data_IF_015646788547
#
_entry.id   IF_015646788547
#
_cell.length_a   1.000
_cell.length_b   1.000
_cell.length_c   1.000
_cell.angle_alpha   90.00
_cell.angle_beta   90.00
_cell.angle_gamma   90.00
#
_symmetry.space_group_name_H-M   'P 1'
#
loop_
_entity.id
_entity.type
_entity.pdbx_description
1 polymer ?
#
# COMPACT_ATOMS: atom_id res chain seq x y z
N UNK A 1 0.56 -14.81 -5.87
CA UNK A 1 -0.38 -14.68 -6.81
C UNK A 1 0.60 -15.38 -8.04
N UNK A 2 0.00 -15.98 -8.83
CA UNK A 2 1.16 -15.86 -10.04
C UNK A 2 0.96 -14.98 -10.83
N UNK A 3 2.00 -15.43 -11.98
CA UNK A 3 2.25 -14.15 -13.20
C UNK A 3 1.15 -13.42 -13.45
N UNK A 4 0.02 -14.26 -13.81
CA UNK A 4 -1.21 -13.70 -14.66
C UNK A 4 -2.42 -13.03 -13.08
N UNK A 5 -1.66 -12.96 -12.03
CA UNK A 5 -2.56 -12.24 -10.93
C UNK A 5 -3.92 -13.45 -10.44
N UNK A 6 -3.90 -14.81 -10.53
CA UNK A 6 -4.80 -15.59 -9.75
C UNK A 6 -3.81 -15.95 -8.35
N UNK A 7 -4.91 -16.54 -7.79
CA UNK A 7 -4.17 -17.14 -5.77
C UNK A 7 -3.59 -18.27 -6.22
N UNK A 8 -2.33 -18.50 -5.62
CA UNK A 8 -1.84 -19.70 -6.06
C UNK A 8 -2.88 -21.10 -5.05
N UNK A 9 -3.18 -20.69 -4.50
CA UNK A 9 -4.61 -21.76 -4.10
C UNK A 9 -5.86 -22.60 -4.70
N UNK A 10 -5.56 -21.76 -5.83
CA UNK A 10 -6.43 -22.14 -7.03
C UNK A 10 -5.15 -23.29 -7.82
N UNK A 11 -3.87 -23.73 -7.83
CA UNK A 11 -2.92 -24.70 -8.02
C UNK A 11 -2.95 -25.24 -7.44
N UNK A 12 -2.30 -24.76 -6.19
CA UNK A 12 -2.00 -25.84 -4.79
C UNK A 12 -2.28 -25.73 -3.70
N UNK A 13 -2.23 -27.50 -3.10
CA UNK A 13 -2.99 -27.17 -2.07
C UNK A 13 -2.59 -26.60 -0.92
N UNK A 14 -3.89 -25.98 0.00
CA UNK A 14 -3.28 -25.71 1.57
C UNK A 14 -1.95 -26.17 2.15
N UNK A 15 -2.44 -27.23 2.57
CA UNK A 15 -1.14 -27.67 3.33
C UNK A 15 0.52 -27.42 2.33
N UNK A 16 0.72 -27.61 1.70
CA UNK A 16 1.82 -27.26 0.53
C UNK A 16 2.14 -25.97 0.58
N UNK A 17 1.08 -24.88 0.52
CA UNK A 17 1.32 -23.20 0.65
C UNK A 17 1.93 -23.03 2.11
N UNK A 18 1.64 -23.44 3.15
CA UNK A 18 1.99 -23.38 4.74
C UNK A 18 3.37 -23.90 5.20
N UNK A 19 3.51 -24.72 3.98
CA UNK A 19 4.88 -25.71 4.00
C UNK A 19 5.71 -25.02 3.67
N UNK A 20 5.53 -24.76 2.63
CA UNK A 20 6.12 -23.76 1.68
C UNK A 20 6.31 -22.23 2.50
N UNK A 21 5.39 -21.07 3.34
CA UNK A 21 5.34 -20.26 3.83
C UNK A 21 6.59 -20.19 4.80
N UNK A 22 6.66 -21.58 5.41
CA UNK A 22 7.28 -21.60 7.22
C UNK A 22 8.96 -22.14 6.51
N UNK A 23 9.22 -22.77 5.13
CA UNK A 23 10.26 -22.89 4.65
C UNK A 23 10.93 -21.72 3.87
N UNK A 24 9.97 -20.75 3.25
CA UNK A 24 10.61 -19.42 3.03
C UNK A 24 11.46 -18.65 4.09
N UNK A 25 10.30 -18.07 5.07
CA UNK A 25 10.63 -17.67 6.36
C UNK A 25 12.15 -18.02 6.62
N UNK A 26 11.97 -19.77 6.82
CA UNK A 26 13.38 -19.92 7.72
C UNK A 26 14.37 -19.42 6.78
N UNK A 27 14.55 -19.93 5.21
CA UNK A 27 15.53 -19.35 4.74
C UNK A 27 15.86 -18.36 4.44
N UNK A 28 15.07 -17.21 4.35
CA UNK A 28 15.44 -15.27 4.38
C UNK A 28 15.52 -15.14 5.98
N UNK A 29 15.41 -15.43 6.80
CA UNK A 29 15.89 -15.45 8.26
C UNK A 29 17.50 -14.57 8.12
N UNK A 30 18.77 -15.79 7.25
CA UNK A 30 19.69 -15.15 8.04
C UNK A 30 19.93 -14.08 7.38
N UNK A 31 19.07 -13.38 6.41
CA UNK A 31 19.48 -12.47 5.48
C UNK A 31 18.07 -11.01 5.70
N UNK A 32 17.54 -11.53 6.59
CA UNK A 32 16.01 -10.35 7.21
C UNK A 32 15.61 -11.00 8.70
N UNK A 33 16.56 -10.51 9.61
CA UNK A 33 15.96 -11.49 10.62
C UNK A 33 14.74 -10.67 11.21
N UNK A 34 14.77 -9.63 11.26
CA UNK A 34 13.41 -8.75 11.23
C UNK A 34 11.93 -9.08 10.86
N UNK A 35 12.05 -10.17 9.66
CA UNK A 35 11.42 -10.62 8.77
C UNK A 35 10.35 -11.26 9.41
N UNK A 36 9.49 -11.67 9.89
CA UNK A 36 8.38 -12.15 10.66
C UNK A 36 7.23 -13.52 9.79
N UNK A 37 6.85 -14.48 10.05
CA UNK A 37 6.67 -15.50 9.53
C UNK A 37 4.92 -14.67 9.89
N UNK A 38 4.03 -14.63 8.17
CA UNK A 38 2.84 -14.35 8.21
C UNK A 38 1.76 -15.60 9.37
N UNK A 39 0.87 -14.93 10.38
CA UNK A 39 0.21 -15.22 11.36
C UNK A 39 -1.16 -15.70 10.73
N UNK A 40 -1.39 -17.16 10.88
CA UNK A 40 -2.18 -17.69 10.36
C UNK A 40 -3.98 -17.01 10.21
N UNK A 41 -4.50 -17.34 9.17
CA UNK A 41 -6.15 -17.05 9.44
C UNK A 41 -6.96 -16.70 10.70
N UNK A 42 -6.82 -17.93 11.54
CA UNK A 42 -7.76 -17.95 12.37
C UNK A 42 -6.92 -16.99 13.68
N UNK A 43 -5.30 -16.88 14.04
CA UNK A 43 -5.48 -16.23 14.67
C UNK A 43 -5.58 -14.79 14.63
N UNK A 44 -5.04 -14.44 13.54
CA UNK A 44 -5.51 -13.08 12.64
C UNK A 44 -7.14 -12.59 13.06
N UNK A 45 -7.78 -13.42 13.15
CA UNK A 45 -9.65 -13.51 13.50
C UNK A 45 -9.54 -13.16 14.81
N UNK A 46 -9.08 -14.08 15.57
CA UNK A 46 -8.77 -14.09 17.53
C UNK A 46 -8.24 -12.84 18.11
N UNK A 47 -7.64 -12.16 16.81
CA UNK A 47 -6.62 -10.75 17.03
C UNK A 47 -7.83 -9.58 16.95
N UNK A 48 -8.96 -9.86 16.69
CA UNK A 48 -9.66 -8.73 15.79
C UNK A 48 -9.62 -8.05 14.68
N UNK A 49 -8.81 -9.13 13.50
CA UNK A 49 -8.68 -8.42 12.02
C UNK A 49 -9.91 -8.06 11.30
N UNK A 50 -10.53 -7.43 11.01
CA UNK A 50 -11.16 -7.06 9.81
C UNK A 50 -12.00 -8.05 8.73
N UNK A 51 -12.83 -8.03 8.21
CA UNK A 51 -13.10 -9.17 7.44
C UNK A 51 -12.45 -9.38 6.25
N UNK A 52 -12.26 -7.92 5.93
CA UNK A 52 -11.21 -7.53 4.71
C UNK A 52 -9.43 -8.21 5.04
N UNK A 53 -9.32 -8.18 5.84
CA UNK A 53 -7.91 -8.15 6.08
C UNK A 53 -8.07 -10.06 5.91
N UNK A 54 -9.29 -10.40 6.35
CA UNK A 54 -9.10 -12.14 6.81
C UNK A 54 -8.70 -12.85 5.14
N UNK A 55 -9.53 -11.99 4.33
CA UNK A 55 -9.61 -12.77 2.91
C UNK A 55 -8.74 -12.08 1.78
N UNK A 56 -7.70 -12.92 0.95
CA UNK A 56 -6.69 -12.15 -0.13
C UNK A 56 -7.63 -11.39 -1.45
N UNK A 57 -7.18 -9.94 -1.32
CA UNK A 57 -7.57 -9.14 -2.04
C UNK A 57 -6.51 -9.51 -3.52
N UNK A 58 -7.28 -9.22 -4.98
CA UNK A 58 -6.08 -9.14 -6.11
C UNK A 58 -5.44 -7.36 -6.07
N UNK A 59 -4.32 -7.50 -6.85
CA UNK A 59 -3.93 -6.94 -6.47
C UNK A 59 -4.96 -5.39 -7.46
N UNK A 60 -6.05 -5.22 -8.17
CA UNK A 60 -6.57 -4.15 -8.73
C UNK A 60 -7.45 -3.96 -7.18
N UNK A 61 -8.53 -4.93 -6.77
CA UNK A 61 -8.82 -4.58 -5.03
C UNK A 61 -8.08 -3.97 -4.29
N UNK A 62 -6.87 -4.47 -4.08
CA UNK A 62 -5.96 -3.24 -3.31
C UNK A 62 -5.43 -2.31 -4.13
N UNK A 63 -5.78 -1.87 -5.04
CA UNK A 63 -5.93 -0.61 -6.07
C UNK A 63 -6.93 0.58 -5.60
N UNK A 64 -7.84 -0.32 -5.62
CA UNK A 64 -8.97 0.90 -5.52
C UNK A 64 -9.35 1.18 -4.31
N UNK A 65 -9.02 0.15 -3.28
CA UNK A 65 -9.60 0.03 -1.45
C UNK A 65 -9.14 1.16 -0.95
N UNK A 66 -7.24 0.99 -1.11
CA UNK A 66 -7.00 1.89 -0.55
C UNK A 66 -7.26 3.56 -0.19
N UNK A 67 -7.29 4.20 -1.19
CA UNK A 67 -7.30 5.69 -1.05
C UNK A 67 -9.05 5.45 -0.36
N UNK A 68 -9.79 4.85 -0.41
CA UNK A 68 -11.12 4.66 0.53
C UNK A 68 -10.76 4.30 1.55
N UNK A 69 -9.79 3.38 2.02
CA UNK A 69 -9.95 2.92 3.49
C UNK A 69 -9.11 4.42 4.57
N UNK A 70 -8.18 4.80 3.35
CA UNK A 70 -7.35 6.24 4.29
C UNK A 70 -8.42 6.97 4.59
N UNK A 71 -9.52 7.45 3.66
CA UNK A 71 -10.70 8.47 4.16
C UNK A 71 -11.65 7.74 4.91
N UNK A 72 -12.09 6.62 4.81
CA UNK A 72 -12.75 5.96 5.74
C UNK A 72 -12.44 6.02 7.02
N UNK A 73 -10.84 6.31 7.50
CA UNK A 73 -10.25 6.25 8.88
C UNK A 73 -10.06 7.70 9.42
N UNK A 74 -10.00 8.68 8.32
CA UNK A 74 -10.00 10.26 8.48
C UNK A 74 -11.49 10.18 8.73
N UNK A 75 -12.11 9.86 8.59
CA UNK A 75 -13.99 9.94 8.76
C UNK A 75 -14.18 9.57 10.43
N UNK A 76 -13.51 8.16 10.41
CA UNK A 76 -13.32 7.73 12.23
C UNK A 76 -12.23 8.61 13.13
N UNK A 77 -11.51 9.48 12.69
CA UNK A 77 -10.54 10.03 13.09
C UNK A 77 -11.68 11.28 13.39
N UNK A 78 -12.09 11.89 12.18
CA UNK A 78 -12.99 12.78 12.63
C UNK A 78 -13.79 12.76 14.03
N UNK A 79 -15.00 11.57 13.94
CA UNK A 79 -15.53 11.15 14.70
C UNK A 79 -15.23 11.51 15.86
N UNK A 80 -14.28 10.88 16.51
CA UNK A 80 -13.09 10.76 17.77
C UNK A 80 -12.54 11.81 18.15
N UNK A 81 -12.49 13.11 17.15
CA UNK A 81 -12.09 14.00 17.84
C UNK A 81 -13.14 14.81 18.13
N UNK A 82 -14.46 15.12 17.71
CA UNK A 82 -15.87 15.51 18.20
C UNK A 82 -15.69 14.82 19.06
N UNK A 83 -16.18 13.47 19.30
CA UNK A 83 -16.04 13.02 20.81
C UNK A 83 -15.80 13.42 22.48
N UNK A 84 -14.49 13.05 21.64
CA UNK A 84 -13.22 13.88 22.96
C UNK A 84 -14.21 15.25 23.51
N UNK A 85 -13.95 16.41 21.99
CA UNK A 85 -15.01 17.63 22.32
C UNK A 85 -15.97 18.13 22.89
N UNK A 86 -17.03 16.94 22.84
CA UNK A 86 -18.10 16.40 23.43
C UNK A 86 -18.02 16.37 24.71
N UNK A 87 -17.38 15.40 25.08
CA UNK A 87 -17.09 15.07 26.57
C UNK A 87 -16.16 16.08 27.26
N UNK A 88 -15.35 16.76 26.46
CA UNK A 88 -14.66 18.02 27.54
C UNK A 88 -15.47 19.00 28.22
N UNK A 89 -16.24 19.21 26.71
CA UNK A 89 -17.49 20.47 27.42
C UNK A 89 -18.64 19.62 27.95
N UNK A 90 -18.88 18.37 28.32
CA UNK A 90 -19.22 18.37 29.60
C UNK A 90 -18.66 17.67 30.46
N UNK A 91 -18.01 17.50 30.67
CA UNK A 91 -16.77 17.42 31.87
C UNK A 91 -16.73 19.26 32.79
N UNK A 92 -16.56 19.97 31.74
CA UNK A 92 -16.28 21.58 32.34
C UNK A 92 -17.78 21.42 32.77
N UNK A 93 -18.94 21.96 32.03
CA UNK A 93 -20.50 21.79 32.43
C UNK A 93 -20.61 20.85 33.79
N UNK A 94 -20.21 20.13 34.20
CA UNK A 94 -20.36 18.85 35.36
C UNK A 94 -19.54 20.11 36.14
N UNK A 95 -18.11 20.51 35.90
CA UNK A 95 -17.31 20.86 37.17
C UNK A 95 -17.75 22.59 37.00
N UNK A 96 -18.28 22.73 36.34
CA UNK A 96 -18.90 24.63 36.65
C UNK A 96 -20.60 24.05 37.80
N UNK A 97 -20.84 22.84 37.45
CA UNK A 97 -22.56 22.59 38.25
C UNK A 97 -21.81 22.18 39.42
N UNK A 98 -21.11 21.33 39.78
CA UNK A 98 -19.88 21.17 41.35
C UNK A 98 -19.98 22.55 41.99
N UNK A 99 -19.52 24.02 41.49
CA UNK A 99 -18.96 24.72 41.83
C UNK A 99 -20.70 25.42 42.77
N UNK A 100 -21.32 25.60 41.73
CA UNK A 100 -22.57 26.13 41.94
C UNK A 100 -23.84 25.42 43.13
N UNK A 101 -23.74 24.02 43.02
CA UNK A 101 -24.71 23.56 43.84
C UNK A 101 -24.11 22.69 45.00
N UNK A 102 -23.57 22.92 46.03
CA UNK A 102 -22.69 22.11 46.83
C UNK A 102 -23.53 20.91 47.43
N UNK A 103 -24.40 20.91 47.59
CA UNK A 103 -25.78 19.51 47.72
C UNK A 103 -25.09 18.33 46.57
N UNK A 104 -24.93 19.15 45.37
CA UNK A 104 -24.84 18.22 44.10
C UNK A 104 -23.30 18.00 43.70
N UNK A 105 -22.82 18.76 44.50
CA UNK A 105 -21.01 18.67 44.24
C UNK A 105 -20.62 17.93 43.73
N UNK A 106 -20.88 16.87 45.12
CA UNK A 106 -20.15 15.34 44.95
C UNK A 106 -20.69 14.31 43.55
N UNK A 107 -21.76 14.57 43.14
CA UNK A 107 -22.31 13.82 41.92
C UNK A 107 -22.05 14.34 41.30
N UNK A 108 -21.55 15.98 40.71
CA UNK A 108 -21.75 16.50 39.60
C UNK A 108 -20.00 16.00 38.93
N UNK A 109 -18.65 16.54 40.48
CA UNK A 109 -17.12 16.27 40.06
C UNK A 109 -17.36 14.09 39.46
N UNK A 110 -17.93 13.89 40.01
CA UNK A 110 -18.12 12.01 39.34
C UNK A 110 -18.90 11.78 38.20
N UNK A 111 -19.53 12.85 37.92
CA UNK A 111 -19.84 12.74 36.21
C UNK A 111 -18.30 13.55 35.14
N UNK A 112 -17.98 14.40 35.55
CA UNK A 112 -16.67 15.06 35.26
C UNK A 112 -15.39 14.45 35.29
N UNK A 113 -15.23 13.28 35.97
CA UNK A 113 -14.26 12.32 35.72
C UNK A 113 -14.55 11.53 34.91
N UNK A 114 -15.93 11.01 34.90
CA UNK A 114 -16.34 9.53 33.65
C UNK A 114 -16.46 10.55 32.76
N UNK A 115 -16.43 11.66 32.07
CA UNK A 115 -16.44 12.22 30.74
C UNK A 115 -15.13 12.49 30.60
N UNK A 116 -14.05 12.78 31.37
CA UNK A 116 -12.58 12.96 31.10
C UNK A 116 -11.70 11.99 31.19
N UNK A 117 -12.44 10.82 31.68
CA UNK A 117 -12.28 9.30 31.23
C UNK A 117 -12.20 9.11 29.67
N UNK A 118 -13.47 9.28 29.56
CA UNK A 118 -13.82 8.96 28.10
C UNK A 118 -13.45 9.97 27.03
N UNK A 119 -12.61 11.02 27.68
CA UNK A 119 -11.97 11.50 26.63
C UNK A 119 -10.48 11.03 26.23
N UNK A 120 -10.19 10.72 27.48
CA UNK A 120 -9.00 10.21 26.92
C UNK A 120 -8.27 9.06 26.53
N UNK A 121 -9.49 8.13 26.93
CA UNK A 121 -9.85 6.67 26.02
C UNK A 121 -9.98 6.87 24.48
N UNK A 122 -10.65 8.04 24.39
CA UNK A 122 -10.99 8.59 22.42
C UNK A 122 -10.00 9.20 22.48
N UNK A 123 -8.68 9.79 23.00
CA UNK A 123 -7.78 10.43 22.50
C UNK A 123 -6.38 9.32 22.42
N UNK A 124 -6.57 7.92 23.55
CA UNK A 124 -5.25 7.22 23.00
C UNK A 124 -5.89 6.29 21.33
N UNK A 125 -7.34 6.09 21.05
CA UNK A 125 -7.25 6.03 20.13
C UNK A 125 -7.29 6.50 18.69
N UNK A 126 -7.36 7.78 19.00
CA UNK A 126 -7.14 9.18 18.00
C UNK A 126 -5.15 9.30 17.39
N UNK A 127 -4.28 8.90 18.15
CA UNK A 127 -3.07 8.44 18.03
C UNK A 127 -2.72 7.18 17.61
N UNK A 128 -3.27 6.29 17.56
CA UNK A 128 -3.37 5.03 16.88
C UNK A 128 -3.81 5.09 15.59
N UNK A 129 -5.33 5.69 15.52
CA UNK A 129 -5.44 5.70 14.29
C UNK A 129 -4.97 7.26 12.72
N UNK A 130 -3.99 7.39 13.49
CA UNK A 130 -3.47 8.99 13.23
C UNK A 130 -2.55 8.30 12.38
N UNK A 131 -1.24 7.48 13.45
CA UNK A 131 -0.19 6.45 12.83
C UNK A 131 -0.69 5.48 11.78
N UNK A 132 -1.64 5.09 11.82
CA UNK A 132 -2.57 4.00 10.93
C UNK A 132 -2.48 4.88 9.20
N UNK A 133 -3.16 6.18 9.70
CA UNK A 133 -3.42 7.07 8.23
C UNK A 133 -2.40 7.02 7.84
N UNK A 134 -0.97 7.83 8.59
CA UNK A 134 0.03 8.18 8.45
C UNK A 134 0.51 7.16 7.56
N UNK A 135 1.07 5.38 7.65
CA UNK A 135 1.63 4.24 6.98
C UNK A 135 0.81 4.11 6.16
N UNK A 136 -0.78 3.99 5.61
CA UNK A 136 -1.22 3.80 4.81
C UNK A 136 -1.03 4.98 3.41
N UNK A 137 -0.92 6.19 4.08
CA UNK A 137 -0.72 7.34 2.98
C UNK A 137 0.94 7.22 2.50
N UNK A 138 1.88 6.42 2.87
CA UNK A 138 3.23 6.45 3.04
C UNK A 138 3.19 5.48 2.24
N UNK A 139 2.24 4.42 1.93
CA UNK A 139 2.24 3.14 0.99
C UNK A 139 1.74 3.59 -0.42
N UNK A 140 0.49 4.51 -0.10
CA UNK A 140 0.02 4.87 -1.20
C UNK A 140 1.10 6.02 -2.11
N UNK A 141 1.57 6.70 -1.77
CA UNK A 141 2.42 7.44 -2.21
C UNK A 141 3.87 6.87 -2.79
N UNK A 142 4.40 5.82 -1.60
CA UNK A 142 5.28 4.62 -2.41
C UNK A 142 4.37 3.97 -3.89
N UNK A 143 3.17 3.62 -4.03
CA UNK A 143 2.98 2.91 -4.82
C UNK A 143 3.11 3.84 -6.26
N UNK A 144 2.32 5.08 -5.61
CA UNK A 144 2.41 6.27 -6.97
C UNK A 144 3.67 6.25 -7.87
N UNK A 145 4.51 6.31 -6.67
CA UNK A 145 6.20 6.34 -7.04
C UNK A 145 6.59 5.27 -8.06
N UNK A 146 6.37 4.34 -7.40
CA UNK A 146 6.50 2.81 -8.49
C UNK A 146 5.67 2.89 -10.08
N UNK A 147 4.54 3.50 -9.77
CA UNK A 147 3.63 2.90 -11.05
C UNK A 147 4.16 4.45 -12.18
N UNK A 148 4.91 5.34 -11.34
CA UNK A 148 5.53 6.25 -12.26
C UNK A 148 6.75 5.66 -13.11
N UNK A 149 7.53 5.32 -11.97
CA UNK A 149 9.17 4.38 -12.66
C UNK A 149 8.62 3.56 -13.61
N UNK A 150 7.35 2.51 -13.34
CA UNK A 150 7.55 1.41 -14.23
C UNK A 150 7.02 2.35 -15.72
N UNK A 151 6.40 3.52 -15.55
CA UNK A 151 5.59 3.94 -16.86
C UNK A 151 6.92 4.24 -17.70
N UNK A 152 8.12 5.26 -16.78
CA UNK A 152 9.33 5.97 -17.27
C UNK A 152 9.80 4.65 -18.19
N UNK A 153 10.33 3.77 -17.30
CA UNK A 153 11.17 2.65 -17.30
C UNK A 153 10.47 1.74 -18.78
N UNK A 154 8.89 1.90 -19.05
CA UNK A 154 8.39 1.24 -20.17
C UNK A 154 8.43 2.10 -21.55
N UNK A 155 8.62 3.71 -20.81
CA UNK A 155 8.63 4.13 -22.44
C UNK A 155 9.68 4.64 -23.01
N UNK A 156 10.75 4.17 -21.77
CA UNK A 156 12.54 4.19 -22.29
C UNK A 156 12.76 2.97 -22.91
N UNK A 157 12.25 1.68 -22.72
CA UNK A 157 11.97 0.35 -23.29
C UNK A 157 11.81 1.19 -24.98
N UNK A 158 10.72 1.54 -24.94
CA UNK A 158 10.07 1.59 -26.56
C UNK A 158 10.79 2.28 -27.25
N UNK A 159 11.54 3.30 -26.40
CA UNK A 159 12.27 4.78 -27.44
C UNK A 159 13.31 4.31 -27.53
N UNK A 160 14.14 2.93 -26.73
CA UNK A 160 15.42 2.44 -27.08
C UNK A 160 15.19 1.15 -27.72
N UNK A 161 14.08 0.82 -28.37
CA UNK A 161 13.65 -0.40 -29.58
C UNK A 161 13.54 0.69 -30.75
N UNK A 162 12.54 1.49 -30.87
CA UNK A 162 12.49 2.37 -31.93
C UNK A 162 14.03 2.94 -32.60
N UNK A 163 14.94 3.41 -31.98
CA UNK A 163 16.39 3.96 -32.25
C UNK A 163 17.02 2.33 -32.62
N UNK A 164 16.98 1.15 -31.99
CA UNK A 164 17.67 0.43 -32.59
C UNK A 164 16.74 -0.37 -33.69
N UNK A 165 15.77 -0.81 -34.10
CA UNK A 165 14.95 -0.53 -35.44
C UNK A 165 15.28 0.67 -36.74
N UNK A 166 15.45 1.44 -36.04
CA UNK A 166 16.28 2.48 -37.18
C UNK A 166 18.05 2.68 -37.32
N UNK A 167 18.25 2.65 -36.31
CA UNK A 167 19.89 1.89 -36.73
C UNK A 167 20.01 0.57 -37.20
N UNK A 168 18.95 -0.67 -37.26
CA UNK A 168 19.25 -2.10 -38.37
C UNK A 168 18.36 -1.52 -39.32
N UNK A 169 17.63 -0.56 -40.05
CA UNK A 169 17.28 -0.22 -40.95
C UNK A 169 18.18 0.59 -41.24
N UNK A 170 18.78 1.17 -40.85
CA UNK A 170 20.32 2.14 -41.72
C UNK A 170 21.42 1.43 -41.98
N UNK A 171 22.01 0.20 -41.51
CA UNK A 171 22.42 -0.26 -41.62
C UNK A 171 22.28 -1.43 -42.70
N UNK A 172 21.21 -1.69 -43.38
CA UNK A 172 20.65 -2.40 -44.01
C UNK A 172 20.61 -1.68 -45.38
N UNK A 173 20.55 -0.30 -45.20
CA UNK A 173 20.35 0.54 -46.64
C UNK A 173 22.09 0.93 -47.09
N UNK A 174 23.02 0.94 -45.96
CA UNK A 174 24.30 0.98 -46.17
C UNK A 174 24.96 -0.18 -46.90
N UNK A 175 24.47 -1.85 -46.23
CA UNK A 175 24.74 -2.89 -46.63
C UNK A 175 24.26 -3.25 -48.81
N UNK A 176 22.80 -2.92 -48.52
CA UNK A 176 22.67 -2.79 -49.96
C UNK A 176 22.90 -2.06 -50.96
N UNK A 177 23.35 -0.69 -50.18
CA UNK A 177 24.09 0.50 -51.03
C UNK A 177 25.32 0.29 -51.54
N UNK A 178 26.39 0.01 -50.19
CA UNK A 178 27.19 -0.55 -51.34
C UNK A 178 27.79 -1.98 -51.99
N UNK A 179 26.76 -3.33 -51.68
CA UNK A 179 26.40 -4.16 -52.87
C UNK A 179 26.30 -3.59 -53.98
N UNK A 180 25.58 -2.45 -54.38
CA UNK A 180 24.96 -1.89 -55.63
C UNK A 180 26.48 -1.21 -55.92
N UNK A 181 27.08 -0.41 -55.39
CA UNK A 181 28.38 0.19 -56.10
C UNK A 181 29.47 -0.30 -56.10
N UNK A 182 29.29 -1.66 -55.26
CA UNK A 182 30.86 -2.80 -55.81
C UNK A 182 29.95 -3.43 -57.00
N UNK A 183 29.34 -4.11 -57.42
CA UNK A 183 29.05 -4.57 -58.43
C UNK A 183 28.50 -3.34 -59.77
N UNK A 184 28.01 -2.26 -59.73
CA UNK A 184 28.58 -1.32 -60.52
C UNK A 184 30.22 -1.09 -61.19
N UNK A 185 30.92 -0.49 -60.07
CA UNK A 185 32.54 -0.48 -60.03
C UNK A 185 33.06 -2.22 -61.33
N UNK A 186 32.29 -3.13 -60.75
CA UNK A 186 33.11 -4.17 -61.18
C UNK A 186 32.54 -4.72 -62.84
N UNK A 187 30.73 -3.97 -63.13
CA UNK A 187 30.61 -4.20 -64.39
C UNK A 187 31.09 -2.67 -65.00
N UNK A 188 31.90 -1.81 -64.45
CA UNK A 188 32.28 -0.84 -65.32
C UNK A 188 34.18 -1.39 -65.37
N UNK A 189 34.68 -1.79 -64.78
CA UNK A 189 36.34 -2.30 -65.10
C UNK A 189 35.94 -3.70 -65.62
N UNK A 190 34.29 -4.35 -66.29
CA UNK A 190 34.96 -5.48 -67.21
C UNK A 190 33.92 -5.01 -68.50
N UNK A 191 34.11 -3.83 -69.33
CA UNK A 191 33.68 -2.93 -70.06
C UNK A 191 34.80 -2.32 -71.03
N UNK A 192 36.11 -1.94 -69.90
CA UNK A 192 37.17 -1.31 -70.32
C UNK A 192 38.52 -2.21 -70.39
#
# INVERSE_FOLDING_TARGET
>A
YDVDGQPLSTHMGRGVLRDLQTALHEALQAFMPDLERGRARKARAEAGAAPHELVNRSVAELHTDLPLEIEAKRQELAELKEKILKNEVRAEKARAKAEQDEDRAEKALKNAEIYERRASEAEGKVEGLEAQIIALERVEAAKGAAEAARDQALEAQKGAESRAEAAESRMKDLETGGVAAINEAASVAAQA
#
